data_IF_843581868770
#
_entry.id   IF_843581868770
#
_cell.length_a   1.000
_cell.length_b   1.000
_cell.length_c   1.000
_cell.angle_alpha   90.00
_cell.angle_beta   90.00
_cell.angle_gamma   90.00
#
_symmetry.space_group_name_H-M   'P 1'
#
loop_
_entity.id
_entity.type
_entity.pdbx_description
1 polymer ?
#
# COMPACT_ATOMS: atom_id res chain seq x y z
N UNK A 1 71.76 -2.90 -12.68
CA UNK A 1 71.74 -2.77 -14.08
C UNK A 1 71.04 -1.54 -14.36
N UNK A 2 71.69 -0.37 -14.40
CA UNK A 2 70.87 0.77 -14.84
C UNK A 2 70.18 1.78 -13.79
N UNK A 3 70.87 2.70 -12.85
CA UNK A 3 71.46 3.82 -13.34
C UNK A 3 70.37 4.92 -13.89
N UNK A 4 69.85 5.84 -13.09
CA UNK A 4 69.73 7.23 -13.20
C UNK A 4 69.27 8.13 -13.62
N UNK A 5 68.85 9.21 -13.67
CA UNK A 5 69.73 10.55 -12.47
C UNK A 5 68.25 11.22 -12.87
N UNK A 6 67.40 11.54 -11.91
CA UNK A 6 67.27 13.54 -10.80
C UNK A 6 67.62 14.00 -11.33
N UNK A 7 67.14 15.19 -11.21
CA UNK A 7 67.31 16.62 -10.84
C UNK A 7 65.86 17.49 -10.53
N UNK A 8 65.21 17.99 -8.92
CA UNK A 8 66.25 18.88 -8.22
C UNK A 8 66.21 19.94 -8.75
N UNK A 9 65.36 21.54 -8.09
CA UNK A 9 65.76 22.32 -7.47
C UNK A 9 65.14 23.42 -7.05
N UNK A 10 64.15 23.45 -6.00
CA UNK A 10 63.85 24.96 -5.11
C UNK A 10 63.33 25.86 -6.00
N UNK A 11 62.50 26.57 -5.06
CA UNK A 11 62.02 27.09 -3.51
C UNK A 11 62.74 28.92 -3.98
N UNK A 12 61.91 29.89 -3.91
CA UNK A 12 61.67 30.92 -3.27
C UNK A 12 60.19 31.72 -3.25
N UNK A 13 59.85 31.91 -1.73
CA UNK A 13 59.85 32.84 -0.91
C UNK A 13 59.88 34.85 -1.60
N UNK A 14 58.48 35.10 -1.02
CA UNK A 14 58.58 36.55 -0.31
C UNK A 14 58.09 37.50 -1.62
N UNK A 15 57.42 37.99 -1.56
CA UNK A 15 56.80 39.57 -0.53
C UNK A 15 56.14 40.11 -0.76
N UNK A 16 55.59 40.83 0.41
CA UNK A 16 54.63 42.09 0.59
C UNK A 16 54.14 43.05 -0.75
N UNK A 17 53.06 43.88 -0.76
CA UNK A 17 53.16 44.93 -0.91
C UNK A 17 51.26 45.04 -1.41
N UNK A 18 50.37 45.65 -0.24
CA UNK A 18 50.11 47.38 -0.05
C UNK A 18 48.93 48.09 -1.06
N UNK A 19 47.64 47.82 -0.56
CA UNK A 19 46.81 48.99 -0.77
C UNK A 19 46.61 49.54 -2.09
N UNK A 20 45.52 50.07 -2.46
CA UNK A 20 44.54 51.09 -2.87
C UNK A 20 43.35 50.88 -2.50
N UNK A 21 42.86 51.50 -1.68
CA UNK A 21 41.07 51.96 -1.76
C UNK A 21 40.52 52.59 -2.78
N UNK A 22 39.38 52.25 -3.35
CA UNK A 22 38.38 53.01 -3.99
C UNK A 22 36.94 53.12 -3.34
N UNK A 23 36.85 54.14 -3.03
CA UNK A 23 34.92 54.28 -2.39
C UNK A 23 34.35 55.06 -2.84
N UNK A 24 33.12 55.13 -3.52
CA UNK A 24 31.62 55.55 -3.40
C UNK A 24 31.57 56.16 -4.75
N UNK A 25 30.40 56.66 -5.11
CA UNK A 25 28.69 57.04 -4.69
C UNK A 25 27.94 56.02 -4.42
N UNK A 26 27.21 56.13 -3.12
CA UNK A 26 25.47 55.87 -3.25
C UNK A 26 24.37 56.59 -4.07
N UNK A 27 23.83 55.97 -4.93
CA UNK A 27 22.43 56.73 -5.28
C UNK A 27 21.45 56.35 -4.26
N UNK A 28 20.72 57.08 -3.30
CA UNK A 28 19.43 56.54 -2.68
C UNK A 28 18.35 56.85 -3.65
N UNK A 29 17.36 56.34 -3.88
CA UNK A 29 16.17 56.51 -4.39
C UNK A 29 14.99 55.73 -3.54
N UNK A 30 13.88 55.79 -3.02
CA UNK A 30 13.05 55.29 -1.83
C UNK A 30 11.44 55.25 -2.25
N UNK A 31 11.11 54.37 -2.04
CA UNK A 31 9.89 54.10 -1.62
C UNK A 31 9.15 53.69 -3.02
N UNK A 32 8.39 52.61 -2.66
CA UNK A 32 6.68 52.16 -2.46
C UNK A 32 6.22 51.02 -3.23
N UNK A 33 5.62 50.46 -1.44
CA UNK A 33 5.17 49.36 -1.64
C UNK A 33 3.76 49.55 -2.52
N UNK A 34 2.87 48.20 -2.92
CA UNK A 34 2.08 47.68 -2.10
C UNK A 34 2.10 46.35 -1.81
N UNK A 35 1.10 45.79 -0.88
CA UNK A 35 0.84 44.45 -0.24
C UNK A 35 0.32 43.88 -1.72
N UNK A 36 0.92 42.66 -1.79
CA UNK A 36 0.04 41.72 -2.60
C UNK A 36 -0.35 40.39 -1.33
N UNK A 37 -1.76 40.15 -1.50
CA UNK A 37 -2.14 39.15 -0.61
C UNK A 37 -1.98 37.65 -0.36
N UNK A 38 -2.02 37.46 1.08
CA UNK A 38 -1.79 36.01 1.24
C UNK A 38 -2.64 34.96 0.56
N UNK A 39 -1.60 33.59 0.01
CA UNK A 39 -2.79 32.88 -0.60
C UNK A 39 -1.73 31.55 0.25
N UNK A 40 -2.61 31.33 1.79
CA UNK A 40 -2.24 30.15 2.07
C UNK A 40 -2.81 28.80 1.09
N UNK A 41 -2.44 28.48 0.59
CA UNK A 41 -2.52 27.38 -0.60
C UNK A 41 -2.96 26.33 0.39
N UNK A 42 -4.01 25.89 0.60
CA UNK A 42 -4.39 24.81 1.56
C UNK A 42 -3.61 23.74 0.95
N UNK A 43 -2.53 22.96 0.57
CA UNK A 43 -2.21 21.76 0.23
C UNK A 43 -3.73 20.57 1.08
N UNK A 44 -4.44 20.51 0.77
CA UNK A 44 -5.75 19.32 0.76
C UNK A 44 -4.22 18.20 0.58
N UNK A 45 -3.46 17.34 1.45
CA UNK A 45 -3.08 16.53 1.03
C UNK A 45 -4.30 15.22 0.33
N UNK A 46 -4.67 15.49 -0.59
CA UNK A 46 -5.36 13.90 -1.21
C UNK A 46 -4.35 13.04 -1.13
N UNK A 47 -4.48 12.08 0.08
CA UNK A 47 -4.00 10.59 -0.15
C UNK A 47 -4.79 10.40 -1.43
N UNK A 48 -3.81 9.63 -1.93
CA UNK A 48 -4.27 8.86 -3.12
C UNK A 48 -5.30 7.97 -2.33
N UNK A 49 -6.72 8.29 -2.76
CA UNK A 49 -6.96 7.42 -2.82
C UNK A 49 -7.03 6.10 -3.58
N UNK A 50 -6.98 4.79 -3.48
CA UNK A 50 -6.41 4.13 -4.67
C UNK A 50 -7.12 4.13 -5.54
N UNK A 51 -6.39 4.17 -6.51
CA UNK A 51 -6.85 4.45 -8.41
C UNK A 51 -7.59 2.98 -8.52
N UNK A 52 -9.20 3.09 -8.48
CA UNK A 52 -9.65 1.58 -8.81
C UNK A 52 -9.26 2.34 -10.57
N UNK A 53 -8.60 1.14 -10.96
CA UNK A 53 -7.91 0.81 -12.65
C UNK A 53 -7.90 -0.20 -12.29
N UNK A 54 -8.58 -1.65 -12.09
CA UNK A 54 -8.66 -2.89 -13.30
C UNK A 54 -9.47 -3.52 -12.96
N UNK A 55 -10.42 -4.55 -14.10
CA UNK A 55 -11.54 -5.45 -13.65
C UNK A 55 -11.35 -6.33 -12.52
N UNK A 56 -12.98 -6.88 -12.45
CA UNK A 56 -13.08 -7.90 -11.42
C UNK A 56 -12.37 -9.08 -11.59
N UNK A 57 -11.15 -9.01 -10.69
CA UNK A 57 -10.35 -10.27 -10.68
C UNK A 57 -11.05 -11.53 -9.92
N UNK A 58 -11.78 -12.04 -10.06
CA UNK A 58 -12.29 -13.42 -10.29
C UNK A 58 -12.28 -14.10 -10.62
N UNK A 59 -11.37 -15.23 -10.39
CA UNK A 59 -11.44 -16.35 -11.29
C UNK A 59 -11.68 -18.04 -10.63
N UNK A 60 -11.86 -18.87 -11.32
CA UNK A 60 -11.76 -20.10 -10.94
C UNK A 60 -10.65 -20.76 -10.48
N UNK A 61 -10.41 -21.50 -9.46
CA UNK A 61 -8.42 -21.93 -9.26
C UNK A 61 -8.93 -22.87 -8.06
N UNK A 62 -7.92 -23.76 -8.16
CA UNK A 62 -7.65 -25.11 -7.19
C UNK A 62 -6.52 -25.39 -6.11
N UNK A 63 -6.48 -24.31 -5.31
CA UNK A 63 -5.15 -23.83 -4.62
C UNK A 63 -4.70 -24.99 -3.58
N UNK A 64 -5.84 -26.24 -3.20
CA UNK A 64 -5.63 -27.10 -2.16
C UNK A 64 -5.48 -28.88 -3.59
N UNK A 65 -4.93 -29.45 -2.94
CA UNK A 65 -4.59 -30.75 -2.79
C UNK A 65 -6.36 -31.55 -2.64
N UNK A 66 -7.27 -30.89 -3.14
CA UNK A 66 -8.78 -31.71 -2.95
C UNK A 66 -9.18 -31.89 -3.87
N UNK A 67 -8.80 -31.82 -5.49
CA UNK A 67 -10.30 -31.20 -6.64
C UNK A 67 -11.09 -30.77 -6.65
N UNK A 68 -11.34 -29.70 -5.79
CA UNK A 68 -12.58 -29.30 -5.69
C UNK A 68 -12.39 -27.73 -5.98
N UNK A 69 -12.95 -26.94 -7.10
CA UNK A 69 -13.00 -25.44 -7.43
C UNK A 69 -13.24 -24.48 -6.53
N UNK A 70 -12.22 -23.40 -7.04
CA UNK A 70 -12.98 -22.46 -5.48
C UNK A 70 -12.75 -20.96 -6.42
N UNK A 71 -13.37 -20.01 -6.00
CA UNK A 71 -13.52 -18.71 -6.40
C UNK A 71 -12.07 -18.15 -5.69
N UNK A 72 -11.12 -17.41 -6.30
CA UNK A 72 -9.76 -16.70 -6.13
C UNK A 72 -9.88 -15.24 -6.63
N UNK A 73 -8.91 -14.76 -5.58
CA UNK A 73 -8.51 -13.19 -6.16
C UNK A 73 -7.20 -12.96 -5.90
N UNK A 74 -6.52 -11.68 -6.02
CA UNK A 74 -5.71 -11.35 -5.82
C UNK A 74 -5.69 -9.86 -4.75
N UNK A 75 -4.94 -9.93 -4.30
CA UNK A 75 -4.38 -9.06 -2.94
C UNK A 75 -4.21 -7.35 -3.99
N UNK A 76 -4.79 -6.46 -4.23
CA UNK A 76 -4.54 -5.10 -4.83
C UNK A 76 -4.71 -4.16 -4.11
N UNK A 77 -4.99 -3.54 -2.98
CA UNK A 77 -4.83 -2.10 -2.23
C UNK A 77 -3.85 -2.54 -0.59
N UNK A 78 -3.35 -3.62 -0.75
CA UNK A 78 -2.46 -3.29 0.11
C UNK A 78 -1.23 -2.29 0.32
N UNK A 79 -1.00 -2.21 1.99
CA UNK A 79 0.43 -0.84 2.11
C UNK A 79 1.23 -1.48 1.32
N UNK A 80 2.46 -0.76 1.29
CA UNK A 80 4.00 -1.37 0.61
C UNK A 80 5.07 -1.94 1.60
N UNK A 81 4.26 -2.40 3.18
CA UNK A 81 4.75 -3.05 3.81
C UNK A 81 3.75 -4.34 3.74
N UNK A 82 2.61 -4.96 3.08
CA UNK A 82 1.59 -5.83 2.87
C UNK A 82 0.29 -5.12 4.25
N UNK A 83 -0.45 -6.52 4.43
CA UNK A 83 -1.55 -6.32 5.01
C UNK A 83 -1.28 -7.40 6.22
N UNK A 84 -1.36 -7.21 7.03
CA UNK A 84 -0.96 -8.17 8.50
C UNK A 84 -2.43 -8.94 9.03
N UNK A 85 -2.12 -10.02 8.97
CA UNK A 85 -3.77 -10.74 9.25
C UNK A 85 -3.27 -11.73 9.88
N UNK A 86 -4.17 -11.88 11.05
CA UNK A 86 -3.67 -13.79 11.95
C UNK A 86 -4.48 -14.74 10.89
N UNK A 87 -3.29 -15.42 10.95
CA UNK A 87 -2.94 -17.15 10.38
C UNK A 87 -3.77 -17.61 11.37
N UNK A 88 -5.17 -17.81 10.95
CA UNK A 88 -6.04 -18.82 12.26
C UNK A 88 -5.89 -20.30 12.03
N UNK A 89 -4.83 -20.85 11.05
CA UNK A 89 -4.37 -22.51 11.07
C UNK A 89 -3.18 -22.43 12.43
N UNK A 90 -2.28 -21.01 12.19
CA UNK A 90 -1.24 -21.25 13.09
C UNK A 90 -1.38 -20.25 14.40
N UNK A 91 -1.93 -19.39 14.38
CA UNK A 91 -1.95 -18.30 15.09
C UNK A 91 -1.17 -17.54 15.21
N UNK A 92 -0.65 -17.42 13.77
CA UNK A 92 0.86 -16.39 14.03
C UNK A 92 0.92 -15.29 12.45
N UNK A 93 0.98 -14.47 13.05
CA UNK A 93 0.73 -13.06 12.23
C UNK A 93 1.36 -13.31 10.21
N UNK A 94 0.72 -13.31 9.37
CA UNK A 94 1.38 -13.22 8.13
C UNK A 94 1.13 -12.37 7.29
N UNK A 95 1.57 -12.01 6.59
CA UNK A 95 2.09 -10.81 5.55
C UNK A 95 1.39 -10.75 4.71
N UNK A 96 0.33 -10.48 3.95
CA UNK A 96 -0.31 -10.89 2.49
C UNK A 96 0.76 -9.66 1.59
N UNK A 97 0.35 -9.25 0.53
CA UNK A 97 1.56 -8.57 -0.32
C UNK A 97 0.15 -7.91 -1.37
N UNK A 98 0.32 -6.91 -2.35
CA UNK A 98 -0.25 -6.95 -3.49
C UNK A 98 0.06 -8.26 -4.48
N UNK A 99 -0.59 -8.43 -5.50
CA UNK A 99 -0.89 -9.81 -6.00
C UNK A 99 -0.30 -10.84 -5.81
N UNK A 100 -0.57 -11.27 -4.48
CA UNK A 100 -0.83 -12.60 -3.56
C UNK A 100 -2.13 -13.38 -3.71
N UNK A 101 -2.12 -14.28 -4.17
CA UNK A 101 -3.40 -14.74 -4.56
C UNK A 101 -3.80 -15.82 -3.92
N UNK A 102 -5.18 -15.54 -3.54
CA UNK A 102 -6.30 -15.88 -2.19
C UNK A 102 -7.58 -16.34 -2.59
N UNK A 103 -8.07 -17.64 -2.01
CA UNK A 103 -9.26 -18.19 -2.51
C UNK A 103 -10.20 -17.73 -1.08
N UNK A 104 -11.13 -17.43 -1.97
CA UNK A 104 -12.49 -16.92 -1.03
C UNK A 104 -13.30 -18.24 -0.26
N UNK A 105 -13.85 -17.92 0.87
CA UNK A 105 -14.02 -19.02 1.40
C UNK A 105 -15.74 -18.85 2.18
N UNK A 106 -15.67 -17.48 2.65
CA UNK A 106 -16.83 -17.32 3.31
C UNK A 106 -16.93 -15.59 3.58
N UNK A 107 -18.01 -14.76 3.76
CA UNK A 107 -18.15 -13.45 4.02
C UNK A 107 -18.69 -13.24 5.18
N UNK A 108 -18.23 -11.99 5.57
CA UNK A 108 -19.24 -11.42 7.26
C UNK A 108 -19.90 -9.88 6.78
N UNK A 109 -20.58 -9.56 7.68
CA UNK A 109 -20.78 -8.11 7.65
C UNK A 109 -20.03 -7.59 8.76
N UNK A 110 -19.70 -6.63 8.28
CA UNK A 110 -18.64 -5.56 9.16
C UNK A 110 -19.37 -4.36 9.66
N UNK A 111 -20.28 -4.08 10.76
CA UNK A 111 -21.48 -3.32 11.50
C UNK A 111 -20.97 -1.89 11.15
N UNK A 112 -19.49 -1.92 11.19
CA UNK A 112 -18.95 -0.39 11.46
C UNK A 112 -18.55 0.14 10.00
N UNK A 113 -18.80 -0.80 9.14
CA UNK A 113 -18.60 -0.38 7.82
C UNK A 113 -17.51 0.17 7.32
N UNK A 114 -16.25 0.12 7.82
CA UNK A 114 -14.50 0.32 8.08
C UNK A 114 -13.98 -0.51 6.87
N UNK A 115 -14.52 -1.47 6.60
CA UNK A 115 -13.47 -3.01 6.01
C UNK A 115 -13.88 -3.29 4.74
N UNK A 116 -15.16 -2.78 4.10
CA UNK A 116 -15.42 -2.56 2.58
C UNK A 116 -15.43 -1.66 1.22
N UNK A 117 -15.40 -2.44 0.44
CA UNK A 117 -15.57 -1.55 -0.80
C UNK A 117 -16.72 -0.59 -1.15
N UNK A 118 -16.20 0.80 -1.66
CA UNK A 118 -17.32 1.48 -2.29
C UNK A 118 -18.61 1.37 -1.20
N UNK A 119 -18.49 1.18 0.64
CA UNK A 119 -19.47 1.70 1.03
C UNK A 119 -20.31 0.10 1.14
N UNK A 120 -19.98 -0.95 0.91
CA UNK A 120 -20.38 -1.97 0.91
C UNK A 120 -19.57 -2.29 2.24
N UNK A 121 -19.91 -3.58 3.17
CA UNK A 121 -19.36 -3.87 4.43
C UNK A 121 -19.18 -5.45 4.63
N UNK A 122 -18.27 -5.49 3.74
CA UNK A 122 -17.50 -6.92 3.70
C UNK A 122 -16.79 -7.81 3.85
N UNK A 123 -16.45 -8.68 5.02
CA UNK A 123 -14.97 -9.16 5.33
C UNK A 123 -15.08 -10.64 4.45
N UNK A 124 -13.82 -10.66 4.23
CA UNK A 124 -14.08 -12.69 3.69
C UNK A 124 -12.91 -13.04 4.34
N UNK A 125 -13.51 -14.36 4.92
CA UNK A 125 -12.51 -15.40 5.06
C UNK A 125 -11.68 -15.74 3.74
N UNK A 126 -10.47 -15.55 3.70
CA UNK A 126 -9.35 -16.24 2.75
C UNK A 126 -8.50 -17.42 3.19
N UNK A 127 -8.52 -17.92 1.97
CA UNK A 127 -7.37 -19.56 2.44
C UNK A 127 -6.69 -19.25 1.41
N UNK A 128 -5.10 -19.67 1.84
CA UNK A 128 -4.27 -20.05 0.56
C UNK A 128 -3.11 -21.24 1.22
N UNK A 129 -2.24 -21.38 -0.01
CA UNK A 129 -1.67 -22.52 0.17
C UNK A 129 -0.13 -22.45 0.10
N UNK A 130 0.67 -22.59 1.03
CA UNK A 130 2.85 -22.17 0.38
C UNK A 130 3.25 -23.25 1.33
N UNK A 131 3.21 -24.48 1.27
CA UNK A 131 3.75 -25.57 2.25
C UNK A 131 2.61 -25.62 3.24
N UNK A 132 1.72 -25.38 4.27
CA UNK A 132 0.97 -25.54 4.43
C UNK A 132 -0.60 -24.43 4.14
N UNK A 133 -1.69 -24.98 4.81
CA UNK A 133 -3.05 -24.40 4.19
C UNK A 133 -3.13 -23.63 5.45
N UNK A 134 -3.53 -22.00 4.98
CA UNK A 134 -3.47 -20.85 6.18
C UNK A 134 -4.94 -20.39 5.87
N UNK A 135 -5.22 -19.95 6.63
CA UNK A 135 -6.62 -19.15 6.62
C UNK A 135 -7.13 -18.04 7.48
N UNK A 136 -7.64 -16.94 7.06
CA UNK A 136 -7.79 -15.24 7.77
C UNK A 136 -8.15 -14.49 7.34
N UNK A 137 -9.13 -13.74 8.42
CA UNK A 137 -10.25 -13.04 7.58
C UNK A 137 -9.57 -11.64 7.32
N UNK A 138 -10.32 -10.71 6.01
CA UNK A 138 -9.51 -9.76 5.61
C UNK A 138 -10.36 -8.55 4.75
N UNK A 139 -10.63 -7.41 4.92
CA UNK A 139 -11.13 -6.67 4.70
C UNK A 139 -11.51 -6.50 3.25
N UNK A 140 -12.76 -6.98 2.70
CA UNK A 140 -12.88 -6.81 1.29
C UNK A 140 -12.15 -5.74 -0.09
N UNK A 141 -11.44 -4.32 1.00
CA UNK A 141 -11.14 -3.22 0.32
C UNK A 141 -9.46 -3.48 0.00
N UNK A 142 -9.06 -4.71 0.50
CA UNK A 142 -7.73 -5.54 0.29
C UNK A 142 -7.51 -6.56 -1.18
N UNK A 143 -9.39 -6.58 -1.29
CA UNK A 143 -9.20 -7.46 -2.38
C UNK A 143 -9.36 -7.27 -3.78
N UNK A 144 -9.44 -7.82 -4.69
CA UNK A 144 -10.11 -7.43 -6.24
C UNK A 144 -11.32 -7.68 -6.38
N UNK A 145 -12.18 -8.15 -5.31
CA UNK A 145 -13.33 -8.80 -6.05
C UNK A 145 -14.53 -7.97 -6.42
N UNK A 146 -14.21 -6.36 -6.49
CA UNK A 146 -15.38 -5.52 -7.06
C UNK A 146 -16.32 -5.68 -6.23
N UNK A 147 -17.47 -4.80 -6.31
CA UNK A 147 -18.83 -4.64 -5.91
C UNK A 147 -19.68 -5.66 -5.86
N UNK A 148 -20.72 -6.11 -4.96
CA UNK A 148 -21.15 -6.66 -4.66
C UNK A 148 -21.78 -7.75 -5.75
N UNK A 149 -22.40 -7.16 -6.50
CA UNK A 149 -23.29 -7.75 -7.60
C UNK A 149 -22.13 -9.02 -8.65
N UNK A 150 -20.70 -8.18 -7.95
CA UNK A 150 -19.30 -9.05 -9.51
C UNK A 150 -19.48 -10.68 -8.59
N UNK A 151 -19.60 -10.27 -7.54
CA UNK A 151 -18.94 -12.09 -6.99
C UNK A 151 -20.62 -12.58 -6.16
N UNK A 152 -21.15 -12.16 -6.02
CA UNK A 152 -22.56 -12.18 -5.50
C UNK A 152 -22.99 -13.80 -6.48
N UNK A 153 -22.99 -13.92 -7.74
CA UNK A 153 -23.41 -14.68 -8.68
C UNK A 153 -22.07 -15.43 -9.34
N UNK A 154 -20.94 -15.04 -8.23
CA UNK A 154 -19.65 -16.08 -9.15
C UNK A 154 -19.81 -17.32 -8.46
N UNK A 155 -19.69 -18.31 -8.93
CA UNK A 155 -19.69 -20.16 -8.44
C UNK A 155 -18.44 -20.24 -7.92
N UNK A 156 -18.67 -21.15 -6.90
CA UNK A 156 -17.53 -21.94 -6.20
C UNK A 156 -17.50 -23.23 -5.81
N UNK A 157 -17.20 -24.57 -5.02
CA UNK A 157 -17.62 -25.62 -4.36
C UNK A 157 -18.63 -25.61 -3.81
N UNK A 158 -19.00 -24.64 -3.31
CA UNK A 158 -20.03 -24.87 -2.09
C UNK A 158 -21.29 -24.07 -2.90
N UNK A 159 -21.31 -23.30 -4.36
CA UNK A 159 -22.28 -22.57 -4.67
C UNK A 159 -22.04 -21.46 -5.30
N UNK A 160 -22.77 -20.55 -5.09
CA UNK A 160 -22.98 -19.11 -6.04
C UNK A 160 -22.39 -18.55 -4.16
N UNK A 161 -20.98 -17.46 -4.71
CA UNK A 161 -20.57 -16.62 -3.30
C UNK A 161 -21.68 -16.14 -2.19
N UNK A 162 -22.69 -15.58 -3.62
CA UNK A 162 -23.62 -14.80 -2.74
C UNK A 162 -24.45 -15.23 -1.76
N UNK A 163 -24.73 -17.13 -1.17
CA UNK A 163 -25.40 -18.19 -0.68
C UNK A 163 -25.36 -17.84 0.38
N UNK A 164 -26.37 -18.24 1.38
CA UNK A 164 -26.48 -18.31 3.15
C UNK A 164 -25.31 -19.17 3.13
N UNK A 165 -24.69 -20.27 2.12
CA UNK A 165 -23.54 -21.38 3.21
C UNK A 165 -22.18 -20.69 3.23
N UNK A 166 -21.80 -19.40 2.32
CA UNK A 166 -20.80 -18.47 2.59
C UNK A 166 -21.09 -17.16 3.65
N UNK A 167 -22.07 -17.29 4.76
CA UNK A 167 -22.55 -16.09 5.31
C UNK A 167 -22.10 -16.64 6.72
N UNK A 168 -21.10 -15.82 7.50
CA UNK A 168 -20.65 -16.31 8.55
C UNK A 168 -21.32 -14.99 9.56
N UNK A 169 -22.05 -14.48 9.61
CA UNK A 169 -22.79 -13.65 10.18
C UNK A 169 -22.63 -11.78 9.99
N UNK A 170 -22.51 -11.26 11.28
CA UNK A 170 -22.34 -9.80 11.73
C UNK A 170 -20.97 -10.04 12.64
N UNK A 171 -20.04 -8.61 12.40
CA UNK A 171 -19.04 -8.48 13.37
C UNK A 171 -18.60 -6.93 13.29
N UNK A 172 -17.75 -6.86 14.12
CA UNK A 172 -16.89 -5.50 14.17
C UNK A 172 -15.53 -5.33 14.20
N UNK A 173 -14.57 -4.70 14.34
CA UNK A 173 -12.89 -4.77 14.08
C UNK A 173 -12.12 -4.02 13.24
N UNK A 174 -10.89 -4.56 13.33
CA UNK A 174 -10.18 -3.49 12.54
C UNK A 174 -10.27 -4.66 11.09
N UNK A 175 -9.40 -4.23 9.59
CA UNK A 175 -9.98 -4.94 8.71
C UNK A 175 -8.71 -5.77 8.72
N UNK A 176 -7.57 -5.78 9.55
CA UNK A 176 -6.68 -6.38 9.56
C UNK A 176 -6.29 -7.83 10.48
N UNK A 177 -7.05 -7.39 11.63
CA UNK A 177 -7.55 -8.82 12.43
C UNK A 177 -9.23 -8.57 12.87
N UNK A 178 -9.83 -9.14 11.95
CA UNK A 178 -11.10 -8.92 12.30
C UNK A 178 -11.23 -10.58 12.59
N UNK A 179 -12.69 -10.64 13.58
CA UNK A 179 -13.17 -11.49 14.32
C UNK A 179 -14.68 -11.66 14.14
N UNK A 180 -15.35 -12.63 13.14
CA UNK A 180 -16.60 -12.25 13.28
C UNK A 180 -17.20 -12.65 15.04
N UNK A 181 -17.10 -13.04 15.77
CA UNK A 181 -17.49 -13.62 16.86
C UNK A 181 -17.71 -12.85 18.86
N UNK A 182 -16.98 -11.66 18.22
CA UNK A 182 -16.86 -10.38 19.85
C UNK A 182 -18.15 -9.48 19.25
#
# INVERSE_FOLDING_TARGET
MGEATTFRTLRSTADRREQVNSVKPRWRRVLRFPIVVLAMALAIVMAPGPASADGVGLWQCKPFVDNLQYACTTITSAPSGGVQVLDRSSNQIYTLRNGDSVALWAWAKDTSGRCGVAGNQYVWTVDWQNGGRHWAFIGDHYLNTGDVPNWNNFPDRWGWLGNQKHFLGYGSGTCDVFDPKN
#
